data_IF_573920122964
#
_entry.id   IF_573920122964
#
_cell.length_a   1.000
_cell.length_b   1.000
_cell.length_c   1.000
_cell.angle_alpha   90.00
_cell.angle_beta   90.00
_cell.angle_gamma   90.00
#
_symmetry.space_group_name_H-M   'P 1'
#
loop_
_entity.id
_entity.type
_entity.pdbx_description
1 polymer ?
#
# COMPACT_ATOMS: atom_id res chain seq x y z
N UNK A 1 -8.59 -8.70 -22.14
CA UNK A 1 -8.05 -8.50 -20.67
C UNK A 1 -8.11 -9.87 -20.25
N UNK A 2 -7.22 -10.23 -18.70
CA UNK A 2 -7.52 -11.53 -17.83
C UNK A 2 -8.52 -10.58 -16.78
N UNK A 3 -9.34 -11.19 -16.58
CA UNK A 3 -10.44 -11.03 -15.81
C UNK A 3 -9.50 -11.74 -14.03
N UNK A 4 -9.92 -10.54 -13.16
CA UNK A 4 -9.31 -11.27 -11.61
C UNK A 4 -10.86 -11.48 -10.94
N UNK A 5 -10.56 -13.06 -10.32
CA UNK A 5 -11.76 -13.38 -9.30
C UNK A 5 -11.55 -12.36 -8.27
N UNK A 6 -12.62 -12.92 -7.33
CA UNK A 6 -12.58 -12.11 -6.14
C UNK A 6 -11.42 -13.20 -4.63
N UNK A 7 -11.35 -14.46 -5.21
CA UNK A 7 -10.08 -14.69 -4.36
C UNK A 7 -8.70 -14.24 -4.89
N UNK A 8 -8.79 -13.94 -6.32
CA UNK A 8 -7.92 -13.54 -6.60
C UNK A 8 -7.65 -12.28 -6.19
N UNK A 9 -8.43 -11.47 -6.30
CA UNK A 9 -7.79 -10.12 -5.48
C UNK A 9 -7.96 -9.89 -4.25
N UNK A 10 -8.34 -10.64 -3.33
CA UNK A 10 -8.33 -10.80 -2.05
C UNK A 10 -6.82 -11.52 -1.79
N UNK A 11 -6.18 -11.89 -2.79
CA UNK A 11 -4.71 -12.37 -2.78
C UNK A 11 -3.87 -11.41 -2.72
N UNK A 12 -4.34 -10.77 -3.95
CA UNK A 12 -3.54 -9.58 -3.76
C UNK A 12 -3.54 -8.32 -3.23
N UNK A 13 -4.10 -8.50 -2.44
CA UNK A 13 -4.41 -7.26 -1.28
C UNK A 13 -3.63 -7.59 -0.09
N UNK A 14 -3.85 -9.24 -0.07
CA UNK A 14 -3.04 -9.54 1.23
C UNK A 14 -1.73 -8.94 1.87
N UNK A 15 -0.39 -9.24 1.14
CA UNK A 15 0.34 -8.15 1.46
C UNK A 15 0.33 -7.03 2.47
N UNK A 16 -0.22 -5.94 1.43
CA UNK A 16 -1.08 -4.90 1.91
C UNK A 16 -1.72 -4.92 3.15
N UNK A 17 -2.55 -6.04 3.49
CA UNK A 17 -3.30 -5.97 4.23
C UNK A 17 -2.43 -6.34 5.70
N UNK A 18 -1.46 -7.44 5.43
CA UNK A 18 -0.67 -7.79 6.73
C UNK A 18 0.14 -6.94 7.04
N UNK A 19 1.08 -6.05 6.10
CA UNK A 19 1.80 -4.66 6.44
C UNK A 19 1.14 -3.54 7.43
N UNK A 20 -0.24 -3.51 6.98
CA UNK A 20 -0.80 -2.42 8.13
C UNK A 20 -1.53 -2.71 9.01
N UNK A 21 -1.67 -4.69 9.51
CA UNK A 21 -1.33 -5.30 10.42
C UNK A 21 -0.59 -5.15 11.57
N UNK A 22 0.77 -5.71 10.83
CA UNK A 22 1.89 -5.49 11.45
C UNK A 22 2.31 -4.13 11.91
N UNK A 23 2.29 -3.11 11.07
CA UNK A 23 2.71 -1.77 11.38
C UNK A 23 1.97 -1.55 12.69
N UNK A 24 0.20 -1.47 12.95
CA UNK A 24 -0.23 -1.67 13.97
C UNK A 24 -0.14 -2.08 15.48
N UNK A 25 0.69 -3.62 14.95
CA UNK A 25 1.48 -4.16 16.58
C UNK A 25 2.44 -3.43 16.37
N UNK A 26 3.03 -3.00 15.63
CA UNK A 26 4.41 -2.06 15.81
C UNK A 26 4.44 -0.89 16.92
N UNK A 27 3.49 -0.20 16.70
CA UNK A 27 2.98 0.91 17.18
C UNK A 27 2.58 0.93 18.94
N UNK A 28 1.46 -0.06 18.24
CA UNK A 28 1.34 -0.65 20.16
C UNK A 28 2.13 -1.36 20.59
N UNK A 29 2.98 -2.13 20.20
CA UNK A 29 3.96 -2.00 21.00
C UNK A 29 4.98 -1.49 21.85
N UNK A 30 5.50 -0.70 20.38
CA UNK A 30 6.17 0.86 20.94
C UNK A 30 5.63 1.85 22.43
N UNK A 31 3.80 1.98 22.27
CA UNK A 31 3.17 2.95 23.34
C UNK A 31 2.63 1.55 24.73
N UNK A 32 2.76 0.56 23.84
CA UNK A 32 1.89 -0.68 25.72
C UNK A 32 1.22 -0.57 25.07
N UNK A 33 0.43 -1.35 26.05
CA UNK A 33 -1.07 -2.00 26.13
C UNK A 33 -2.41 -0.84 26.25
N UNK A 34 -1.50 0.78 26.82
CA UNK A 34 -2.21 1.82 27.13
C UNK A 34 -3.79 2.23 26.23
N UNK A 35 -4.25 2.80 26.53
CA UNK A 35 -5.66 3.28 25.64
C UNK A 35 -4.83 4.29 24.61
N UNK A 36 -3.88 4.88 24.85
CA UNK A 36 -2.97 5.63 24.24
C UNK A 36 -2.09 4.94 22.93
N UNK A 37 -1.92 3.81 23.47
CA UNK A 37 -1.16 2.54 22.35
C UNK A 37 -2.49 1.51 21.34
N UNK A 38 -3.75 1.84 21.96
CA UNK A 38 -4.50 1.65 21.10
C UNK A 38 -5.01 2.25 19.98
N UNK A 39 -5.27 3.39 20.61
CA UNK A 39 -5.91 4.47 20.00
C UNK A 39 -4.93 5.03 18.36
N UNK A 40 -3.50 5.05 18.88
CA UNK A 40 -2.73 5.07 18.32
C UNK A 40 -2.50 4.01 17.13
N UNK A 41 -2.59 2.98 17.00
CA UNK A 41 -2.66 1.63 16.15
C UNK A 41 -3.78 1.95 15.36
N UNK A 42 -4.90 2.11 16.22
CA UNK A 42 -6.31 2.20 15.15
C UNK A 42 -5.90 3.48 14.58
N UNK A 43 -5.84 4.83 14.61
CA UNK A 43 -5.45 5.38 13.62
C UNK A 43 -4.04 5.18 12.55
N UNK A 44 -3.68 4.57 12.72
CA UNK A 44 -2.63 4.07 11.82
C UNK A 44 -3.88 2.67 10.70
N UNK A 45 -3.88 2.04 11.65
CA UNK A 45 -5.16 1.24 10.53
C UNK A 45 -5.93 1.91 9.86
N UNK A 46 -6.88 2.99 10.17
CA UNK A 46 -7.65 4.03 9.44
C UNK A 46 -6.52 4.73 8.81
N UNK A 47 -5.39 5.10 8.54
CA UNK A 47 -4.83 5.85 7.73
C UNK A 47 -4.59 4.58 6.62
N UNK A 48 -4.40 3.58 7.13
CA UNK A 48 -4.02 2.78 5.57
C UNK A 48 -5.28 2.58 5.15
N UNK A 49 -6.41 2.49 5.51
CA UNK A 49 -7.61 2.73 4.59
C UNK A 49 -8.06 3.89 4.15
N UNK A 50 -7.73 5.04 4.63
CA UNK A 50 -8.13 6.11 3.87
C UNK A 50 -6.77 6.34 3.07
N UNK A 51 -5.56 5.48 2.71
CA UNK A 51 -4.18 5.62 1.99
C UNK A 51 -4.74 4.69 0.55
N UNK A 52 -5.39 3.81 0.71
CA UNK A 52 -6.07 2.79 0.02
C UNK A 52 -7.51 3.46 -0.86
N UNK A 53 -8.22 4.35 -0.08
CA UNK A 53 -9.56 5.18 -0.41
C UNK A 53 -9.01 6.11 -1.27
N UNK A 54 -8.09 6.71 -1.21
CA UNK A 54 -7.09 8.04 -1.26
C UNK A 54 -6.51 7.52 -2.86
N UNK A 55 -6.32 6.46 -2.71
CA UNK A 55 -5.60 5.77 -4.60
C UNK A 55 -6.57 5.60 -5.33
N UNK A 56 -7.45 4.92 -4.66
CA UNK A 56 -9.04 4.72 -5.43
C UNK A 56 -9.89 5.89 -6.29
N UNK A 57 -9.46 7.25 -5.12
CA UNK A 57 -10.16 8.27 -5.53
C UNK A 57 -9.53 9.16 -6.58
N UNK A 58 -8.15 9.49 -6.45
CA UNK A 58 -7.53 10.26 -6.84
C UNK A 58 -6.61 9.46 -7.96
N UNK A 59 -5.81 8.18 -8.26
CA UNK A 59 -5.21 7.77 -9.07
C UNK A 59 -5.85 6.37 -9.77
N UNK A 60 -6.48 5.99 -9.50
CA UNK A 60 -7.78 4.95 -10.13
C UNK A 60 -8.41 5.78 -11.61
N UNK A 61 -9.10 6.56 -10.64
CA UNK A 61 -9.91 7.23 -12.27
C UNK A 61 -8.94 7.21 -13.76
N UNK A 62 -7.50 7.53 -13.43
CA UNK A 62 -6.71 8.00 -14.76
C UNK A 62 -5.99 6.81 -14.93
N UNK A 63 -6.42 5.67 -14.25
CA UNK A 63 -5.93 4.01 -15.29
C UNK A 63 -6.60 3.32 -15.72
N UNK A 64 -6.28 2.81 -16.78
CA UNK A 64 -6.48 1.94 -17.88
C UNK A 64 -7.52 0.68 -17.41
N UNK A 65 -7.30 0.35 -16.26
CA UNK A 65 -8.11 -0.14 -15.62
C UNK A 65 -9.77 0.09 -15.03
N UNK A 66 -9.35 1.35 -15.14
CA UNK A 66 -10.96 2.12 -14.34
C UNK A 66 -12.15 1.18 -14.67
N UNK A 67 -13.33 0.72 -13.88
CA UNK A 67 -14.19 0.51 -14.18
C UNK A 67 -14.11 -1.44 -14.90
N UNK A 68 -13.16 -1.91 -14.74
CA UNK A 68 -12.55 -3.14 -14.89
C UNK A 68 -12.04 -4.46 -14.03
N UNK A 69 -12.60 -5.11 -14.31
CA UNK A 69 -12.06 -6.73 -13.48
C UNK A 69 -10.70 -7.10 -13.55
N UNK A 70 -9.86 -6.04 -14.90
CA UNK A 70 -8.67 -6.21 -14.68
C UNK A 70 -7.38 -5.98 -13.84
N UNK A 71 -8.21 -4.93 -13.16
CA UNK A 71 -6.80 -4.84 -11.56
C UNK A 71 -7.16 -5.83 -10.85
N UNK A 72 -5.85 -6.40 -10.83
CA UNK A 72 -5.27 -7.34 -9.58
C UNK A 72 -5.63 -6.90 -8.23
N UNK A 73 -5.90 -6.03 -7.78
CA UNK A 73 -6.01 -4.94 -7.16
C UNK A 73 -7.43 -4.91 -6.99
N UNK A 74 -8.44 -4.93 -7.54
CA UNK A 74 -9.83 -4.85 -7.86
C UNK A 74 -10.12 -3.12 -7.58
N UNK A 75 -9.34 -2.25 -7.20
CA UNK A 75 -9.71 -0.34 -7.34
C UNK A 75 -10.32 -0.13 -8.56
N UNK A 76 -10.07 -0.39 -9.67
CA UNK A 76 -10.99 0.00 -10.63
C UNK A 76 -12.41 -0.22 -10.47
N UNK A 77 -12.80 -0.82 -10.43
CA UNK A 77 -14.64 -1.22 -10.03
C UNK A 77 -14.93 -0.29 -8.78
N UNK A 78 -13.79 -0.07 -7.60
CA UNK A 78 -14.59 0.98 -6.33
C UNK A 78 -14.42 2.12 -6.68
N UNK A 79 -13.57 2.64 -7.73
CA UNK A 79 -13.08 3.88 -8.17
C UNK A 79 -14.53 4.56 -9.16
N UNK A 80 -14.39 3.48 -9.87
CA UNK A 80 -15.51 3.82 -10.36
C UNK A 80 -17.11 4.11 -9.98
N UNK A 81 -17.15 3.90 -8.90
CA UNK A 81 -18.55 4.30 -7.73
C UNK A 81 -18.45 5.33 -6.87
N UNK A 82 -17.06 5.79 -7.04
CA UNK A 82 -16.42 7.14 -6.03
C UNK A 82 -16.14 8.20 -6.77
N UNK A 83 -15.44 8.08 -7.91
CA UNK A 83 -14.70 8.73 -8.64
C UNK A 83 -15.87 8.65 -10.23
N UNK A 84 -15.39 10.23 -10.72
CA UNK A 84 -15.68 9.51 -12.30
C UNK A 84 -14.19 9.57 -12.98
N UNK A 85 -14.18 8.96 -14.41
CA UNK A 85 -13.48 8.39 -15.28
C UNK A 85 -12.66 9.62 -15.70
N UNK A 86 -11.03 9.90 -15.14
CA UNK A 86 -10.05 10.79 -15.60
C UNK A 86 -9.58 10.57 -17.47
N UNK A 87 -8.89 11.55 -17.65
CA UNK A 87 -7.60 10.98 -18.63
C UNK A 87 -6.78 10.05 -18.72
N UNK A 88 -6.52 8.94 -19.29
CA UNK A 88 -5.21 8.28 -19.39
C UNK A 88 -3.93 8.93 -18.80
N UNK A 89 -3.66 9.53 -19.89
CA UNK A 89 -2.23 11.12 -19.89
C UNK A 89 -2.27 11.32 -18.91
N UNK A 90 -3.22 11.95 -17.93
CA UNK A 90 -2.75 12.40 -16.96
C UNK A 90 -2.14 11.11 -15.65
N UNK A 91 -2.29 9.99 -16.13
CA UNK A 91 -2.13 9.20 -14.46
C UNK A 91 -0.70 9.07 -14.19
N UNK A 92 0.31 9.63 -15.18
CA UNK A 92 1.71 9.57 -14.36
C UNK A 92 1.60 10.80 -13.47
N UNK A 93 1.27 11.68 -13.83
CA UNK A 93 1.26 13.03 -13.23
C UNK A 93 0.48 12.76 -11.65
N UNK A 94 -0.87 12.26 -12.01
CA UNK A 94 -1.64 12.42 -10.67
C UNK A 94 -1.06 11.11 -9.89
N UNK A 95 -0.25 10.04 -9.98
CA UNK A 95 0.07 8.97 -9.73
C UNK A 95 2.02 9.79 -8.85
N UNK A 96 2.66 10.43 -9.37
CA UNK A 96 3.82 11.48 -8.73
C UNK A 96 3.05 12.41 -7.61
N UNK A 97 2.01 13.04 -7.90
CA UNK A 97 1.55 13.88 -6.85
C UNK A 97 0.45 12.89 -5.54
N UNK A 98 0.33 11.72 -5.65
CA UNK A 98 -0.43 11.35 -4.71
C UNK A 98 -0.39 10.43 -3.98
N UNK A 99 0.83 9.46 -4.67
CA UNK A 99 1.90 8.58 -3.92
C UNK A 99 2.39 9.09 -2.80
N UNK A 100 2.82 10.35 -2.43
CA UNK A 100 3.86 10.50 -1.18
C UNK A 100 2.50 10.67 -0.12
N UNK A 101 1.81 10.60 -0.35
CA UNK A 101 0.47 10.43 0.67
C UNK A 101 -0.07 9.11 1.67
N UNK A 102 0.35 7.91 0.59
CA UNK A 102 0.80 7.14 1.15
C UNK A 102 2.02 6.67 1.64
N UNK A 103 2.84 7.34 1.25
CA UNK A 103 4.56 7.03 2.06
C UNK A 103 4.64 6.84 3.37
N UNK A 104 4.29 7.73 4.33
CA UNK A 104 4.12 7.43 5.59
C UNK A 104 4.02 6.04 6.35
N UNK A 105 2.60 5.08 5.88
CA UNK A 105 1.88 4.00 5.84
C UNK A 105 3.91 2.80 5.99
N UNK A 106 4.61 2.74 5.06
CA UNK A 106 5.71 2.13 5.05
C UNK A 106 6.79 3.03 6.12
N UNK A 107 7.43 4.12 6.46
CA UNK A 107 8.30 4.69 7.15
C UNK A 107 7.54 4.80 8.65
N UNK A 108 6.78 4.98 9.33
CA UNK A 108 6.03 5.82 10.85
C UNK A 108 6.70 3.95 11.48
N UNK A 109 6.06 2.86 11.11
CA UNK A 109 6.28 1.83 11.93
C UNK A 109 7.81 1.48 11.99
N UNK A 110 8.50 1.82 10.76
CA UNK A 110 10.26 1.86 11.05
C UNK A 110 10.98 2.75 12.13
N UNK A 111 10.27 3.85 11.87
CA UNK A 111 10.72 5.20 12.90
C UNK A 111 10.85 4.72 13.92
N UNK A 112 9.13 4.64 14.53
CA UNK A 112 8.45 4.21 16.16
C UNK A 112 9.43 3.20 16.25
N UNK A 113 9.00 1.81 15.79
CA UNK A 113 10.10 0.32 16.24
C UNK A 113 11.20 0.15 16.26
N UNK A 114 11.59 1.33 15.37
CA UNK A 114 13.48 1.66 15.37
C UNK A 114 13.70 2.43 16.83
N UNK A 115 13.27 3.74 16.80
CA UNK A 115 13.73 4.21 17.86
C UNK A 115 13.47 3.80 19.26
N UNK A 116 12.12 3.33 19.42
CA UNK A 116 11.82 2.14 20.61
C UNK A 116 12.85 1.21 21.27
N UNK A 117 13.18 0.72 19.84
CA UNK A 117 14.73 -0.89 20.34
C UNK A 117 15.52 -0.10 20.31
N UNK A 118 16.10 1.37 20.02
CA UNK A 118 17.40 1.97 20.26
C UNK A 118 17.26 2.42 22.26
N UNK A 119 16.23 2.97 22.46
CA UNK A 119 15.86 3.18 24.27
C UNK A 119 15.56 1.81 24.96
N UNK A 120 15.52 0.69 24.46
CA UNK A 120 14.85 -0.03 24.87
C UNK A 120 14.83 -1.81 24.14
N UNK A 121 15.52 -2.63 24.25
CA UNK A 121 15.62 -3.73 23.58
C UNK A 121 14.32 -4.86 23.77
N UNK A 122 13.72 -5.06 22.79
CA UNK A 122 12.40 -5.94 23.41
C UNK A 122 12.72 -7.02 22.45
N UNK A 123 12.99 -8.26 22.13
CA UNK A 123 12.89 -9.49 20.92
C UNK A 123 11.57 -9.11 20.48
N UNK A 124 10.68 -9.72 21.38
CA UNK A 124 9.18 -9.26 20.27
C UNK A 124 9.14 -7.96 19.22
N UNK A 125 9.43 -7.01 20.26
CA UNK A 125 9.19 -5.77 18.98
C UNK A 125 10.37 -6.00 17.47
N UNK A 126 11.53 -6.37 17.81
CA UNK A 126 12.62 -6.72 16.88
C UNK A 126 11.93 -7.61 15.77
N UNK A 127 11.14 -8.73 16.22
CA UNK A 127 10.80 -10.07 15.56
C UNK A 127 9.69 -8.77 14.80
N UNK A 128 8.53 -8.31 15.09
CA UNK A 128 7.59 -7.55 14.67
C UNK A 128 8.21 -6.52 13.36
N UNK A 129 8.84 -5.54 14.13
CA UNK A 129 9.82 -4.73 13.02
C UNK A 129 10.41 -5.47 11.70
N UNK A 130 11.17 -6.38 12.16
CA UNK A 130 11.72 -7.53 10.62
C UNK A 130 10.58 -7.79 10.38
N UNK A 131 9.59 -8.80 10.43
CA UNK A 131 8.56 -9.00 9.54
C UNK A 131 7.80 -7.91 9.07
N UNK A 132 7.43 -6.72 9.76
CA UNK A 132 6.97 -5.26 8.94
C UNK A 132 7.83 -5.10 7.24
N UNK A 133 9.26 -4.86 7.81
CA UNK A 133 9.97 -4.60 6.60
C UNK A 133 10.30 -5.50 5.43
N UNK A 134 10.15 -7.29 5.63
CA UNK A 134 10.50 -7.71 5.06
C UNK A 134 8.96 -7.65 4.26
N UNK A 135 7.80 -7.69 4.96
CA UNK A 135 6.53 -7.79 4.08
C UNK A 135 6.17 -6.37 3.23
N UNK A 136 6.53 -4.94 4.07
CA UNK A 136 6.91 -3.90 3.39
C UNK A 136 7.55 -3.78 2.30
N UNK A 137 8.46 -3.88 2.43
CA UNK A 137 10.01 -3.49 1.58
C UNK A 137 10.37 -4.89 0.50
N UNK A 138 10.49 -5.60 0.84
CA UNK A 138 10.57 -7.21 0.26
C UNK A 138 9.44 -7.41 -0.79
N UNK A 139 8.16 -8.70 0.31
CA UNK A 139 7.03 -9.55 -0.64
C UNK A 139 6.36 -8.46 -1.44
N UNK A 140 5.85 -7.52 -0.45
CA UNK A 140 4.41 -6.73 -1.01
C UNK A 140 4.96 -5.67 -2.79
N UNK A 141 6.31 -5.19 -2.79
CA UNK A 141 6.90 -4.55 -3.71
C UNK A 141 6.95 -5.90 -5.22
N UNK A 142 7.58 -7.31 -4.70
CA UNK A 142 8.04 -8.21 -5.14
C UNK A 142 6.84 -9.03 -6.12
N UNK A 143 5.90 -8.97 -5.13
CA UNK A 143 4.64 -9.56 -5.78
C UNK A 143 4.00 -8.54 -7.23
N UNK A 144 4.28 -7.32 -6.14
CA UNK A 144 3.29 -5.95 -7.20
C UNK A 144 4.32 -6.34 -8.16
N UNK A 145 4.92 -6.02 -7.95
CA UNK A 145 6.12 -6.00 -9.51
C UNK A 145 6.19 -7.59 -10.42
N UNK A 146 5.84 -8.91 -9.83
CA UNK A 146 5.97 -9.93 -10.91
C UNK A 146 4.21 -10.05 -11.28
N UNK A 147 3.50 -10.13 -10.35
CA UNK A 147 1.98 -10.25 -11.15
C UNK A 147 1.26 -9.11 -11.35
N UNK A 148 1.07 -7.92 -10.81
CA UNK A 148 0.23 -6.75 -10.79
C UNK A 148 0.52 -5.78 -11.89
N UNK A 149 1.83 -5.31 -11.40
CA UNK A 149 2.12 -4.32 -12.49
C UNK A 149 3.05 -4.84 -13.77
N UNK A 150 3.70 -5.66 -13.78
CA UNK A 150 3.91 -6.58 -15.14
C UNK A 150 3.40 -6.78 -15.97
N UNK A 151 1.70 -6.97 -15.60
CA UNK A 151 0.45 -7.60 -16.75
C UNK A 151 -0.18 -5.67 -16.88
N UNK A 152 -0.05 -4.93 -16.49
CA UNK A 152 -0.64 -3.50 -16.43
C UNK A 152 -0.42 -3.08 -17.77
N UNK A 153 -1.46 -2.41 -18.85
CA UNK A 153 -1.20 -1.75 -20.01
C UNK A 153 -0.58 -0.60 -19.73
N UNK A 154 -0.61 -0.16 -18.76
CA UNK A 154 -0.11 1.57 -18.56
C UNK A 154 1.62 1.82 -17.57
N UNK A 155 1.93 0.11 -17.70
CA UNK A 155 2.98 -0.10 -16.69
C UNK A 155 4.66 0.92 -17.30
N UNK A 156 4.26 1.26 -18.76
CA UNK A 156 5.34 2.14 -19.26
C UNK A 156 5.23 2.98 -18.88
N UNK A 157 4.08 4.17 -18.57
CA UNK A 157 3.82 5.38 -18.42
C UNK A 157 4.51 5.20 -16.86
N UNK A 158 3.73 4.34 -16.03
CA UNK A 158 4.02 4.10 -14.75
C UNK A 158 5.11 4.76 -14.30
N UNK A 159 5.52 5.60 -13.00
CA UNK A 159 6.26 5.84 -12.17
C UNK A 159 7.41 5.01 -11.63
N UNK A 160 6.41 4.09 -11.41
CA UNK A 160 7.23 3.02 -10.50
C UNK A 160 7.84 1.68 -11.18
N UNK A 161 7.56 1.91 -12.31
CA UNK A 161 7.95 0.37 -13.14
C UNK A 161 8.63 0.87 -14.19
N UNK A 162 8.24 2.22 -15.23
CA UNK A 162 8.85 3.03 -16.63
C UNK A 162 10.32 2.95 -16.11
N UNK A 163 11.27 3.03 -14.98
CA UNK A 163 12.40 4.00 -14.70
C UNK A 163 13.67 3.05 -14.75
N UNK A 164 13.03 1.87 -15.23
CA UNK A 164 14.12 0.73 -15.58
C UNK A 164 14.60 0.58 -16.76
N UNK A 165 14.12 1.36 -17.70
CA UNK A 165 14.70 1.61 -19.30
C UNK A 165 15.25 3.05 -19.71
N UNK A 166 15.69 4.05 -18.57
CA UNK A 166 16.68 5.52 -18.73
C UNK A 166 17.81 4.90 -18.43
N UNK A 167 18.88 4.36 -19.37
CA UNK A 167 20.04 4.79 -20.24
C UNK A 167 19.79 5.08 -21.06
#
# INVERSE_FOLDING_TARGET
MREYTRGEVFRANLPYGVMVVLGACVIAACVGSSAAGVAWAGLYVLYGIAGALWVMRFICPFCAYYNSRGCPCGYGLVSARIAQKGEKTCFSEKFKRHIPVIVPLWIIPVLCGGYALLRGFSLPLLVLLVLFVADAFVILPLLSRKHSCAECPQRDDCPWMGQRGGR
#
